data_IF_278869218112
#
_entry.id   IF_278869218112
#
_cell.length_a   1.000
_cell.length_b   1.000
_cell.length_c   1.000
_cell.angle_alpha   90.00
_cell.angle_beta   90.00
_cell.angle_gamma   90.00
#
_symmetry.space_group_name_H-M   'P 1'
#
loop_
_entity.id
_entity.type
_entity.pdbx_description
1 polymer ?
#
# COMPACT_ATOMS: atom_id res chain seq x y z
N UNK A 1 -8.82 -6.13 -16.37
CA UNK A 1 -8.17 -7.43 -16.86
C UNK A 1 -7.90 -8.42 -15.44
N UNK A 2 -6.69 -7.95 -14.82
CA UNK A 2 -6.39 -8.64 -13.59
C UNK A 2 -7.51 -8.83 -12.80
N UNK A 3 -8.10 -7.98 -12.31
CA UNK A 3 -9.45 -8.33 -11.16
C UNK A 3 -10.19 -9.68 -11.43
N UNK A 4 -10.68 -9.68 -12.89
CA UNK A 4 -11.22 -10.63 -13.60
C UNK A 4 -10.43 -11.98 -13.34
N UNK A 5 -9.59 -11.67 -13.31
CA UNK A 5 -8.74 -13.26 -13.04
C UNK A 5 -8.51 -13.07 -11.62
N UNK A 6 -9.07 -12.57 -10.63
CA UNK A 6 -8.76 -12.74 -9.13
C UNK A 6 -7.45 -12.57 -9.01
N UNK A 7 -6.55 -11.69 -9.39
CA UNK A 7 -5.33 -11.37 -9.56
C UNK A 7 -5.32 -10.35 -8.58
N UNK A 8 -3.99 -10.67 -7.64
CA UNK A 8 -3.77 -8.75 -6.50
C UNK A 8 -3.15 -7.52 -7.71
N UNK A 9 -3.30 -6.48 -7.39
CA UNK A 9 -2.86 -5.64 -8.60
C UNK A 9 -2.05 -4.62 -7.39
N UNK A 10 -0.90 -4.31 -7.96
CA UNK A 10 0.22 -3.78 -7.49
C UNK A 10 0.41 -2.37 -8.60
N UNK A 11 0.32 -1.15 -7.62
CA UNK A 11 0.41 -0.12 -8.52
C UNK A 11 2.22 0.53 -7.99
N UNK A 12 2.87 0.33 -8.96
CA UNK A 12 4.46 1.38 -8.15
C UNK A 12 4.45 2.50 -8.92
N UNK A 13 5.45 3.54 -7.81
CA UNK A 13 5.79 4.95 -8.67
C UNK A 13 4.72 5.45 -7.64
N UNK A 14 4.37 5.41 -6.37
CA UNK A 14 2.63 6.75 -6.27
C UNK A 14 4.03 7.30 -5.77
N UNK A 15 3.45 8.49 -5.58
CA UNK A 15 4.83 9.62 -5.04
C UNK A 15 3.80 10.77 -4.49
N UNK A 16 2.67 10.91 -5.03
CA UNK A 16 1.14 11.94 -4.32
C UNK A 16 0.01 11.65 -3.68
N UNK A 17 -0.50 12.25 -2.88
CA UNK A 17 -1.91 11.49 -2.44
C UNK A 17 -2.93 11.38 -3.36
N UNK A 18 -3.07 12.38 -4.07
CA UNK A 18 -3.67 12.46 -5.80
C UNK A 18 -3.54 11.34 -6.06
N UNK A 19 -2.20 10.84 -6.63
CA UNK A 19 -2.19 9.13 -7.13
C UNK A 19 -2.61 8.27 -6.40
N UNK A 20 -2.42 8.38 -4.95
CA UNK A 20 -2.95 7.35 -4.00
C UNK A 20 -4.36 6.85 -3.96
N UNK A 21 -5.16 8.48 -3.92
CA UNK A 21 -6.35 8.25 -3.66
C UNK A 21 -6.95 8.06 -5.13
N UNK A 22 -7.08 8.31 -6.54
CA UNK A 22 -7.00 7.65 -7.61
C UNK A 22 -7.02 6.18 -7.49
N UNK A 23 -5.97 5.83 -7.13
CA UNK A 23 -5.62 4.21 -7.50
C UNK A 23 -6.46 3.63 -6.85
N UNK A 24 -6.89 3.76 -5.42
CA UNK A 24 -7.59 3.24 -4.68
C UNK A 24 -9.15 2.97 -5.22
N UNK A 25 -9.44 4.17 -5.94
CA UNK A 25 -10.92 4.25 -6.20
C UNK A 25 -10.88 3.23 -7.13
N UNK A 26 -10.19 3.39 -8.50
CA UNK A 26 -9.96 2.25 -9.16
C UNK A 26 -9.64 1.02 -8.91
N UNK A 27 -9.68 0.83 -7.55
CA UNK A 27 -9.30 -0.58 -6.87
C UNK A 27 -8.26 -1.16 -6.96
N UNK A 28 -7.02 -0.71 -7.59
CA UNK A 28 -5.48 -1.11 -7.23
C UNK A 28 -5.63 -1.65 -5.65
N UNK A 29 -5.10 -2.82 -5.49
CA UNK A 29 -5.14 -3.66 -3.77
C UNK A 29 -3.60 -2.95 -3.08
N UNK A 30 -2.65 -3.64 -3.97
CA UNK A 30 -1.25 -2.23 -3.57
C UNK A 30 -0.92 -1.41 -3.82
N UNK A 31 0.31 -0.50 -3.20
CA UNK A 31 0.42 0.68 -3.55
C UNK A 31 2.10 0.74 -2.83
N UNK A 32 3.10 0.58 -3.80
CA UNK A 32 4.24 1.34 -3.67
C UNK A 32 4.74 2.68 -4.20
N UNK A 33 5.62 3.40 -3.48
CA UNK A 33 6.35 4.18 -3.77
C UNK A 33 6.74 5.62 -3.10
N UNK A 34 7.26 6.95 -3.53
CA UNK A 34 7.96 7.30 -2.26
C UNK A 34 7.32 8.32 -1.60
N UNK A 35 5.55 8.53 -1.85
CA UNK A 35 4.57 8.39 -0.83
C UNK A 35 4.65 8.07 0.18
N UNK A 36 5.09 6.83 0.23
CA UNK A 36 5.38 5.65 1.73
C UNK A 36 6.64 5.68 2.09
N UNK A 37 7.72 5.55 1.12
CA UNK A 37 9.00 5.47 1.13
C UNK A 37 10.06 5.58 0.10
N UNK A 38 11.48 5.77 0.37
CA UNK A 38 12.02 5.29 -0.48
C UNK A 38 13.11 4.27 -0.60
N UNK A 39 13.68 3.61 -1.10
CA UNK A 39 14.51 2.48 -1.46
C UNK A 39 15.45 3.06 -0.31
N UNK A 40 15.70 1.88 1.03
CA UNK A 40 16.99 2.60 1.53
C UNK A 40 17.55 0.92 1.74
N UNK A 41 19.02 1.40 2.22
CA UNK A 41 19.61 0.28 3.02
C UNK A 41 19.27 -0.47 4.21
N UNK A 42 19.34 -1.48 3.83
CA UNK A 42 19.08 -2.69 4.63
C UNK A 42 18.88 -2.01 5.96
N UNK A 43 20.01 -1.50 6.80
CA UNK A 43 19.99 -0.64 8.30
C UNK A 43 18.53 0.13 8.49
N UNK A 44 19.09 1.04 7.56
CA UNK A 44 17.66 1.83 7.33
C UNK A 44 16.04 1.69 7.46
N UNK A 45 15.61 0.20 6.08
CA UNK A 45 14.96 -0.49 6.64
C UNK A 45 14.72 -1.50 7.29
N UNK A 46 15.58 -1.59 8.44
CA UNK A 46 15.12 -2.55 9.84
C UNK A 46 14.96 -1.74 11.07
N UNK A 47 15.13 -0.26 10.83
CA UNK A 47 14.80 1.15 11.96
C UNK A 47 13.43 1.60 11.11
N UNK A 48 13.23 1.55 10.19
CA UNK A 48 12.53 2.34 9.35
C UNK A 48 10.62 1.33 9.87
N UNK A 49 11.05 -0.19 9.42
CA UNK A 49 9.72 -1.08 10.23
C UNK A 49 9.81 -1.30 11.67
N UNK A 50 10.98 -0.92 12.84
CA UNK A 50 10.34 -0.73 13.90
C UNK A 50 9.99 0.42 14.78
N UNK A 51 10.15 1.63 13.70
CA UNK A 51 9.57 3.19 14.16
C UNK A 51 8.23 3.00 13.54
N UNK A 52 7.76 2.63 12.07
CA UNK A 52 6.65 2.44 11.78
C UNK A 52 5.84 0.86 12.13
N UNK A 53 5.41 1.06 13.27
CA UNK A 53 4.44 -0.45 13.39
C UNK A 53 3.55 -0.92 12.43
N UNK A 54 3.72 -1.57 11.96
CA UNK A 54 2.97 -2.48 10.81
C UNK A 54 1.69 -2.70 11.89
N UNK A 55 0.53 -1.94 11.39
CA UNK A 55 -0.44 -2.56 11.95
C UNK A 55 -1.21 -3.41 11.51
N UNK A 56 -1.10 -5.03 12.10
CA UNK A 56 -2.04 -5.89 11.73
C UNK A 56 -2.87 -5.77 10.69
N UNK A 57 -2.62 -6.45 9.43
CA UNK A 57 -4.00 -5.87 8.57
C UNK A 57 -5.29 -7.05 8.84
N UNK A 58 -5.06 -7.42 10.11
CA UNK A 58 -6.26 -8.24 11.26
C UNK A 58 -7.18 -7.28 11.69
N UNK A 59 -7.11 -5.77 11.49
CA UNK A 59 -8.24 -5.06 12.73
C UNK A 59 -8.78 -3.97 11.71
N UNK A 60 -8.75 -4.29 10.39
CA UNK A 60 -10.20 -3.59 9.37
C UNK A 60 -11.10 -4.50 9.69
N UNK A 61 -11.82 -4.34 10.93
CA UNK A 61 -13.35 -4.22 11.12
C UNK A 61 -13.93 -4.80 9.51
N UNK A 62 -15.11 -5.93 9.86
CA UNK A 62 -16.06 -6.17 8.92
C UNK A 62 -16.78 -4.85 8.44
N UNK A 63 -17.01 -3.87 9.10
CA UNK A 63 -17.44 -2.40 9.33
C UNK A 63 -17.33 -1.86 7.98
N UNK A 64 -16.41 -2.22 6.97
CA UNK A 64 -16.76 -1.40 5.80
C UNK A 64 -16.80 -2.09 4.21
N UNK A 65 -17.83 -3.21 4.50
CA UNK A 65 -18.98 -3.87 3.37
C UNK A 65 -20.03 -3.95 3.54
N UNK A 66 -21.04 -2.18 3.50
CA UNK A 66 -22.19 -2.19 3.22
C UNK A 66 -22.28 -0.82 2.41
#
# INVERSE_FOLDING_TARGET
MAKAMSMTIIAEGVETKSQKDFLIHEGCDLLQGYLFARPMPFDDFVQYLLMNTVQPLAELDEALVM
#
